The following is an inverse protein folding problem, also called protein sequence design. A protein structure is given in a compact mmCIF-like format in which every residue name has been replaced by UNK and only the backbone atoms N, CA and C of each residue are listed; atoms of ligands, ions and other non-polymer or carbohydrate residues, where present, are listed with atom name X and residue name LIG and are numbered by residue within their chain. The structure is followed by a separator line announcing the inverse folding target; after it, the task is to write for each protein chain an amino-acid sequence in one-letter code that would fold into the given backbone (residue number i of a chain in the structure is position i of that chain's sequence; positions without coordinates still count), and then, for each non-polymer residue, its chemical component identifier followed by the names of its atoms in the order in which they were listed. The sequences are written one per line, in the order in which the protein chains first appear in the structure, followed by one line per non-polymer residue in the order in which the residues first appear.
data_IF_747255378030
#
_entry.id   IF_747255378030
#
_cell.length_a   1.000
_cell.length_b   1.000
_cell.length_c   1.000
_cell.angle_alpha   90.00
_cell.angle_beta   90.00
_cell.angle_gamma   90.00
#
_symmetry.space_group_name_H-M   'P 1'
#
loop_
_entity.id
_entity.type
_entity.pdbx_description
1 polymer ?
#
# COMPACT_ATOMS: atom_id res chain seq x y z
N UNK A 1 18.92 6.05 -27.30
CA UNK A 1 20.07 6.41 -26.52
C UNK A 1 19.10 5.57 -25.40
N UNK A 2 19.71 4.59 -24.50
CA UNK A 2 19.33 4.09 -24.01
C UNK A 2 19.56 4.67 -22.32
N UNK A 3 18.48 4.99 -21.25
CA UNK A 3 18.81 5.51 -20.50
C UNK A 3 19.47 4.78 -19.19
N UNK A 4 20.18 4.17 -19.03
CA UNK A 4 20.22 2.68 -18.14
C UNK A 4 21.75 2.54 -17.59
N UNK A 5 22.29 4.32 -17.49
CA UNK A 5 23.53 4.35 -16.83
C UNK A 5 23.08 5.87 -16.37
N UNK A 6 23.04 5.45 -15.14
CA UNK A 6 23.69 4.68 -13.76
C UNK A 6 22.78 4.43 -12.61
N UNK A 7 21.93 3.25 -12.97
CA UNK A 7 21.18 2.35 -11.59
C UNK A 7 22.04 1.93 -10.78
N UNK A 8 22.25 2.37 -9.68
CA UNK A 8 23.12 1.81 -9.09
C UNK A 8 22.45 1.97 -7.23
N UNK A 9 22.47 0.78 -6.37
CA UNK A 9 22.35 1.16 -5.18
C UNK A 9 23.13 2.03 -4.14
N UNK A 10 22.58 2.71 -3.45
CA UNK A 10 23.44 3.29 -2.53
C UNK A 10 23.27 3.11 -0.47
N UNK A 11 24.20 2.53 -0.46
CA UNK A 11 24.48 1.96 0.72
C UNK A 11 24.87 2.37 1.77
N UNK A 12 24.24 3.06 2.68
CA UNK A 12 24.19 3.41 3.97
C UNK A 12 24.86 2.55 5.42
N UNK A 13 24.03 1.65 5.13
CA UNK A 13 24.20 0.85 6.23
C UNK A 13 24.73 -0.38 5.67
N UNK A 14 25.87 -1.16 6.83
CA UNK A 14 26.58 -2.74 5.55
C UNK A 14 25.52 -3.71 5.60
N UNK A 15 24.53 -3.46 6.68
CA UNK A 15 23.42 -4.69 7.05
C UNK A 15 22.20 -4.46 6.00
N UNK A 16 22.11 -3.61 5.00
CA UNK A 16 21.61 -3.53 3.74
C UNK A 16 22.41 -4.06 2.63
N UNK A 17 23.38 -4.13 3.07
CA UNK A 17 23.97 -5.14 1.86
C UNK A 17 24.14 -7.26 2.03
N UNK A 18 24.02 -6.99 3.45
CA UNK A 18 23.46 -8.49 3.48
C UNK A 18 21.95 -8.89 2.86
N UNK A 19 20.88 -7.40 3.08
CA UNK A 19 19.82 -8.19 2.16
C UNK A 19 19.72 -8.20 0.59
N UNK A 20 20.48 -7.02 -0.07
CA UNK A 20 20.25 -7.16 -1.46
C UNK A 20 21.45 -8.25 -2.36
N UNK A 21 22.58 -8.29 -1.33
CA UNK A 21 23.82 -9.59 -1.79
C UNK A 21 24.95 -8.45 -2.02
N UNK A 22 25.55 -9.60 -2.76
CA UNK A 22 27.31 -8.89 -2.95
C UNK A 22 27.30 -8.39 -4.39
N UNK A 23 26.15 -8.73 -5.32
CA UNK A 23 26.28 -7.96 -6.38
C UNK A 23 24.92 -7.76 -6.97
N UNK A 24 23.97 -6.89 -6.70
CA UNK A 24 22.79 -6.54 -6.67
C UNK A 24 22.46 -6.41 -7.61
N UNK A 25 21.31 -6.32 -8.38
CA UNK A 25 21.31 -5.68 -9.74
C UNK A 25 19.57 -5.21 -9.73
N UNK A 26 19.20 -4.13 -10.81
CA UNK A 26 18.16 -3.64 -11.47
C UNK A 26 17.99 -3.89 -12.15
N UNK A 27 16.61 -4.55 -12.81
CA UNK A 27 16.18 -4.86 -13.82
C UNK A 27 14.99 -4.44 -14.25
N UNK A 28 14.86 -3.59 -15.20
CA UNK A 28 13.08 -3.61 -16.13
C UNK A 28 12.44 -4.68 -16.24
N UNK A 29 11.20 -5.16 -15.54
CA UNK A 29 11.16 -6.69 -15.56
C UNK A 29 9.45 -6.81 -16.69
N UNK A 30 8.84 -5.56 -16.55
CA UNK A 30 7.60 -4.87 -17.33
C UNK A 30 7.27 -3.55 -17.42
N UNK A 31 7.21 -3.58 -18.23
CA UNK A 31 6.80 -1.53 -18.45
C UNK A 31 5.32 -1.48 -19.48
N UNK A 32 4.41 -0.67 -19.19
CA UNK A 32 3.54 0.15 -20.04
C UNK A 32 3.29 1.43 -20.01
N UNK A 33 3.48 1.86 -21.02
CA UNK A 33 3.20 3.55 -21.46
C UNK A 33 2.45 4.20 -21.59
N UNK A 34 1.12 3.60 -21.95
CA UNK A 34 -0.18 3.77 -22.50
C UNK A 34 -0.97 4.40 -21.19
N UNK A 35 -0.46 3.39 -20.27
CA UNK A 35 -1.32 4.62 -19.11
C UNK A 35 -0.28 4.51 -17.58
N UNK A 36 -0.22 5.29 -16.41
CA UNK A 36 0.37 5.19 -15.06
C UNK A 36 0.78 3.96 -14.55
N UNK A 37 1.32 2.92 -15.23
CA UNK A 37 1.07 1.39 -15.34
C UNK A 37 1.92 0.83 -13.54
N UNK A 38 1.54 0.49 -12.84
CA UNK A 38 2.51 -0.51 -11.40
C UNK A 38 2.50 1.07 -10.51
N UNK A 39 1.73 1.40 -10.12
CA UNK A 39 1.63 2.18 -9.03
C UNK A 39 1.72 1.97 -7.18
N UNK A 40 0.76 0.64 -7.77
CA UNK A 40 0.47 -0.03 -5.83
C UNK A 40 0.03 -1.21 -5.86
N UNK A 41 0.03 -2.02 -5.02
CA UNK A 41 -0.44 -3.24 -4.68
C UNK A 41 0.47 -4.08 -5.02
N UNK A 42 1.44 -4.17 -5.34
CA UNK A 42 2.69 -5.22 -5.50
C UNK A 42 2.80 -6.41 -4.83
N UNK A 43 1.30 -7.62 -5.12
CA UNK A 43 1.26 -8.87 -4.58
C UNK A 43 1.47 -10.17 -5.52
N UNK A 44 3.07 -10.62 -4.24
CA UNK A 44 3.31 -11.86 -5.13
C UNK A 44 2.96 -12.86 -4.86
N UNK A 45 3.03 -14.48 -6.13
CA UNK A 45 2.03 -15.56 -5.65
C UNK A 45 3.61 -16.33 -6.17
N UNK A 46 4.39 -16.97 -5.03
CA UNK A 46 5.28 -17.44 -5.78
C UNK A 46 4.91 -18.65 -6.25
N UNK A 47 3.67 -19.39 -5.87
CA UNK A 47 3.14 -20.81 -6.43
C UNK A 47 3.47 -20.65 -7.92
N UNK A 48 3.06 -19.94 -8.25
CA UNK A 48 2.52 -19.27 -10.33
C UNK A 48 3.67 -18.44 -10.89
N UNK A 49 4.67 -17.56 -9.80
CA UNK A 49 5.41 -16.79 -10.54
C UNK A 49 4.96 -15.57 -10.81
N UNK A 50 3.86 -15.00 -9.95
CA UNK A 50 3.05 -13.81 -10.71
C UNK A 50 2.92 -12.85 -9.76
N UNK A 51 3.22 -11.53 -10.36
CA UNK A 51 3.08 -10.36 -9.38
C UNK A 51 1.26 -10.08 -9.84
N UNK A 52 0.77 -8.86 -9.11
CA UNK A 52 -0.24 -7.98 -8.93
C UNK A 52 0.21 -6.99 -8.93
N UNK A 53 -0.55 -6.14 -9.40
CA UNK A 53 -0.36 -4.77 -9.06
C UNK A 53 -1.61 -3.55 -9.53
N UNK A 54 -1.44 -2.59 -8.95
CA UNK A 54 -2.63 -1.40 -9.82
C UNK A 54 -2.29 -0.36 -10.49
N UNK A 55 -2.86 0.10 -11.16
CA UNK A 55 -2.05 1.36 -12.10
C UNK A 55 -2.08 2.45 -10.90
N UNK A 56 -1.48 3.85 -11.02
CA UNK A 56 -2.16 5.11 -11.32
C UNK A 56 -3.87 5.29 -11.60
N UNK A 57 -4.02 6.11 -11.07
CA UNK A 57 -5.27 6.89 -11.39
C UNK A 57 -5.51 7.06 -12.85
N UNK A 58 -5.74 6.60 -13.29
CA UNK A 58 -6.13 7.35 -15.15
C UNK A 58 -7.63 8.01 -15.30
N UNK A 59 -7.10 9.25 -15.77
CA UNK A 59 -8.28 10.26 -16.15
C UNK A 59 -8.30 10.24 -17.45
N UNK A 60 -9.70 9.68 -18.30
CA UNK A 60 -10.29 9.69 -19.85
C UNK A 60 -10.49 11.26 -20.28
N UNK A 61 -10.26 11.96 -21.39
CA UNK A 61 -10.85 12.52 -22.00
C UNK A 61 -12.46 12.98 -21.70
N UNK A 62 -13.43 12.02 -21.50
CA UNK A 62 -14.65 12.33 -21.09
C UNK A 62 -15.05 12.52 -19.59
N UNK A 63 -13.24 12.77 -18.91
CA UNK A 63 -13.44 13.02 -17.47
C UNK A 63 -13.64 11.77 -16.23
N UNK A 64 -13.65 10.58 -17.24
CA UNK A 64 -14.11 9.23 -16.36
C UNK A 64 -12.84 9.30 -15.94
N UNK A 65 -12.64 8.43 -14.52
CA UNK A 65 -11.43 8.34 -13.98
C UNK A 65 -11.63 6.47 -13.05
N UNK A 66 -10.29 5.91 -13.81
CA UNK A 66 -10.11 4.20 -13.20
C UNK A 66 -9.01 3.94 -13.12
N UNK A 67 -8.94 2.77 -12.83
CA UNK A 67 -7.45 1.76 -12.63
C UNK A 67 -7.45 0.99 -13.44
N UNK A 68 -6.48 0.61 -13.54
CA UNK A 68 -5.82 -1.27 -13.94
C UNK A 68 -5.38 -2.15 -13.42
N UNK A 69 -5.98 -3.57 -13.32
CA UNK A 69 -5.47 -4.34 -12.22
C UNK A 69 -4.54 -5.45 -13.60
N UNK A 70 -3.05 -5.25 -13.52
CA UNK A 70 -2.53 -5.92 -13.98
C UNK A 70 -2.19 -7.56 -13.66
N UNK A 71 -2.02 -8.72 -13.92
CA UNK A 71 -1.32 -9.53 -13.74
C UNK A 71 -0.18 -9.19 -14.95
N UNK A 72 1.31 -9.75 -13.70
CA UNK A 72 2.48 -10.09 -14.42
C UNK A 72 2.74 -11.22 -14.08
N UNK A 73 3.43 -12.54 -15.29
CA UNK A 73 3.91 -12.87 -15.30
C UNK A 73 4.92 -13.12 -15.44
N UNK A 74 6.19 -13.37 -14.39
CA UNK A 74 7.05 -13.68 -14.39
C UNK A 74 7.89 -15.14 -14.53
N UNK A 75 7.34 -15.89 -15.32
CA UNK A 75 7.83 -16.77 -15.88
C UNK A 75 8.97 -17.24 -17.06
N UNK A 76 8.90 -16.03 -17.63
CA UNK A 76 8.68 -15.77 -19.12
C UNK A 76 9.78 -14.65 -19.30
N UNK A 77 10.85 -14.18 -19.96
CA UNK A 77 11.39 -12.97 -20.16
C UNK A 77 11.21 -12.66 -21.85
N UNK A 78 10.75 -11.68 -22.12
CA UNK A 78 9.98 -10.67 -21.01
C UNK A 78 8.76 -10.80 -20.51
N UNK A 79 8.57 -10.71 -18.96
CA UNK A 79 7.67 -11.02 -18.49
C UNK A 79 6.04 -10.40 -19.55
N UNK A 80 4.62 -11.49 -19.09
CA UNK A 80 3.80 -11.44 -20.22
C UNK A 80 2.45 -10.80 -19.12
N UNK A 81 2.06 -9.47 -19.44
CA UNK A 81 1.13 -8.52 -19.08
C UNK A 81 -0.47 -9.05 -19.24
N UNK A 82 -1.13 -8.77 -18.32
CA UNK A 82 -2.57 -8.99 -18.45
C UNK A 82 -3.31 -8.19 -17.74
N UNK A 83 -4.20 -7.00 -18.43
CA UNK A 83 -5.02 -6.20 -17.84
C UNK A 83 -6.05 -7.26 -17.41
N UNK A 84 -6.41 -7.14 -15.93
CA UNK A 84 -8.08 -8.14 -15.36
C UNK A 84 -8.71 -7.07 -15.45
N UNK A 85 -10.21 -7.36 -16.01
CA UNK A 85 -11.27 -6.89 -15.85
C UNK A 85 -11.69 -7.43 -14.20
N UNK A 86 -11.78 -6.80 -13.70
CA UNK A 86 -12.51 -7.34 -11.93
C UNK A 86 -13.40 -5.90 -11.75
N UNK A 87 -14.79 -6.28 -10.99
CA UNK A 87 -15.63 -5.45 -10.22
C UNK A 87 -14.98 -4.88 -8.76
N UNK A 88 -13.52 -3.66 -9.27
CA UNK A 88 -13.14 -3.49 -8.09
C UNK A 88 -12.87 -1.88 -8.31
N UNK A 89 -14.01 -1.10 -7.67
CA UNK A 89 -13.89 0.57 -7.90
C UNK A 89 -12.50 0.96 -7.22
N UNK A 90 -11.71 1.30 -8.36
CA UNK A 90 -10.77 2.06 -7.92
C UNK A 90 -9.87 1.48 -7.21
N UNK A 91 -9.73 -0.05 -7.60
CA UNK A 91 -8.52 -0.92 -7.07
C UNK A 91 -7.17 0.40 -6.40
N UNK A 92 -6.48 0.03 -5.27
CA UNK A 92 -5.17 0.81 -4.66
C UNK A 92 -4.50 -0.45 -4.27
N UNK A 93 -4.62 -0.33 -2.69
CA UNK A 93 -3.03 -1.42 -2.21
C UNK A 93 -4.01 -2.35 -1.77
N UNK A 94 -2.96 -3.41 -1.76
CA UNK A 94 -3.83 -4.93 -1.44
C UNK A 94 -2.90 -5.95 -1.41
N UNK A 95 -3.22 -7.03 -0.40
CA UNK A 95 -2.58 -8.01 -0.20
C UNK A 95 -2.88 -9.59 -0.53
N UNK A 96 -2.05 -10.31 -0.38
CA UNK A 96 -2.60 -11.61 -0.68
C UNK A 96 -3.59 -12.22 0.53
N UNK A 97 -4.44 -13.19 0.30
CA UNK A 97 -5.42 -13.25 1.10
C UNK A 97 -5.70 -14.90 0.82
N UNK A 98 -4.74 -15.77 2.07
CA UNK A 98 -5.14 -17.07 1.96
C UNK A 98 -3.89 -17.41 0.92
N UNK A 99 -4.09 -18.61 -0.39
CA UNK A 99 -3.57 -18.88 -0.92
C UNK A 99 -3.93 -18.54 -2.62
N UNK A 100 -4.77 -18.06 -2.92
CA UNK A 100 -4.97 -18.06 -4.19
C UNK A 100 -6.33 -16.94 -4.66
N UNK A 101 -6.15 -16.02 -3.51
CA UNK A 101 -7.28 -14.76 -3.58
C UNK A 101 -6.16 -13.19 -2.59
N UNK A 102 -6.61 -12.24 -3.36
CA UNK A 102 -6.07 -11.11 -2.80
C UNK A 102 -6.80 -10.05 -1.78
N UNK A 103 -6.50 -10.19 -1.20
CA UNK A 103 -7.77 -8.53 -0.68
C UNK A 103 -7.17 -7.34 -1.10
N UNK A 104 -7.93 -6.25 -1.89
CA UNK A 104 -8.10 -5.47 -2.56
C UNK A 104 -8.55 -4.06 -1.63
N UNK A 105 -7.89 -2.86 -1.08
CA UNK A 105 -8.53 -1.54 -1.02
C UNK A 105 -8.59 -1.09 -1.95
N UNK A 106 -10.06 -0.97 -2.02
CA UNK A 106 -10.72 -0.41 -3.40
C UNK A 106 -11.10 1.05 -2.88
N UNK A 107 -10.81 1.81 -3.71
CA UNK A 107 -11.24 3.40 -2.57
C UNK A 107 -12.64 3.86 -3.35
N UNK A 108 -13.17 3.09 -4.12
CA UNK A 108 -14.79 2.99 -4.87
C UNK A 108 -14.63 4.63 -5.59
N UNK A 109 -15.85 4.65 -5.89
CA UNK A 109 -16.32 6.09 -6.51
C UNK A 109 -17.41 6.70 -5.97
N UNK A 110 -17.95 7.86 -7.07
CA UNK A 110 -19.35 8.52 -6.71
C UNK A 110 -20.64 7.30 -5.93
N UNK A 111 -20.64 6.25 -6.77
CA UNK A 111 -21.87 5.60 -7.07
C UNK A 111 -21.35 4.07 -6.16
N UNK A 112 -19.91 4.01 -5.94
CA UNK A 112 -19.67 2.30 -5.32
C UNK A 112 -18.97 2.77 -4.35
N UNK A 113 -18.98 1.93 -3.40
CA UNK A 113 -18.28 2.15 -2.01
C UNK A 113 -17.08 1.45 -1.90
N UNK A 114 -16.40 2.54 -1.08
CA UNK A 114 -14.96 2.22 -0.51
C UNK A 114 -15.35 0.60 -0.03
N UNK A 115 -14.07 -0.10 0.08
CA UNK A 115 -14.19 -1.30 1.03
C UNK A 115 -12.58 -2.00 0.37
N UNK A 116 -12.95 -3.19 1.55
CA UNK A 116 -12.25 -4.48 1.12
C UNK A 116 -13.01 -5.81 -0.39
N UNK A 117 -12.48 -5.80 -1.17
CA UNK A 117 -12.36 -6.77 -2.15
C UNK A 117 -11.57 -7.78 -2.17
N UNK A 118 -12.19 -9.09 -2.23
CA UNK A 118 -11.68 -9.85 -1.98
C UNK A 118 -11.49 -10.69 -3.57
N UNK A 119 -10.49 -10.91 -4.35
CA UNK A 119 -10.43 -11.50 -5.71
C UNK A 119 -9.49 -12.50 -5.94
N UNK A 120 -10.73 -13.98 -6.73
CA UNK A 120 -9.68 -14.64 -7.08
C UNK A 120 -8.51 -14.44 -7.97
N UNK A 121 -7.32 -15.44 -7.94
CA UNK A 121 -6.13 -15.06 -8.39
C UNK A 121 -5.95 -15.97 -9.99
N UNK A 122 -7.11 -16.16 -10.14
CA UNK A 122 -7.55 -17.13 -11.60
C UNK A 122 -8.64 -16.44 -12.09
N UNK A 123 -8.51 -16.25 -13.51
CA UNK A 123 -9.54 -16.75 -14.27
C UNK A 123 -11.09 -17.10 -14.04
N UNK A 124 -11.97 -16.86 -13.70
CA UNK A 124 -12.23 -15.34 -14.16
C UNK A 124 -12.76 -14.59 -12.95
N UNK A 125 -11.43 -14.44 -12.53
CA UNK A 125 -11.51 -13.53 -11.69
C UNK A 125 -12.86 -12.65 -10.66
N UNK A 126 -13.11 -13.86 -9.92
CA UNK A 126 -14.39 -13.25 -9.61
C UNK A 126 -14.25 -12.09 -7.89
N UNK A 127 -14.47 -11.41 -8.21
CA UNK A 127 -14.76 -10.65 -6.64
C UNK A 127 -15.99 -10.41 -5.82
N UNK A 128 -15.67 -10.18 -5.01
CA UNK A 128 -16.92 -10.09 -3.65
C UNK A 128 -16.01 -8.77 -2.80
N UNK A 129 -17.40 -7.86 -2.52
CA UNK A 129 -17.35 -6.91 -1.27
C UNK A 129 -17.46 -7.82 -0.23
N UNK A 130 -16.04 -7.82 0.53
CA UNK A 130 -16.24 -8.15 1.90
C UNK A 130 -17.10 -7.26 3.42
N UNK A 131 -16.46 -5.88 3.30
CA UNK A 131 -16.76 -5.09 4.17
C UNK A 131 -16.52 -3.35 3.64
N UNK A 132 -17.37 -2.42 3.70
CA UNK A 132 -17.34 -0.90 3.37
C UNK A 132 -17.75 0.19 3.69
N UNK A 133 -18.23 -0.15 5.27
CA UNK A 133 -17.85 1.08 6.07
C UNK A 133 -17.85 0.76 7.25
N UNK A 134 -17.88 1.79 8.77
CA UNK A 134 -17.82 1.79 9.66
C UNK A 134 -18.93 2.14 10.69
N UNK A 135 -19.71 1.04 11.27
CA UNK A 135 -20.98 1.17 11.42
C UNK A 135 -22.37 1.66 10.39
N UNK A 136 -22.18 1.67 9.43
CA UNK A 136 -23.14 2.47 8.98
C UNK A 136 -22.42 3.92 7.60
N UNK A 137 -21.34 3.92 8.34
CA UNK A 137 -20.71 5.42 7.72
C UNK A 137 -19.84 4.89 6.81
N UNK A 138 -19.90 5.28 5.33
CA UNK A 138 -19.05 4.35 4.04
C UNK A 138 -17.63 4.95 4.59
N UNK A 139 -16.47 4.05 3.98
CA UNK A 139 -14.77 4.65 4.55
C UNK A 139 -15.05 5.81 3.44
N UNK A 140 -13.72 6.35 3.30
CA UNK A 140 -13.37 7.50 2.91
C UNK A 140 -13.02 6.98 1.80
N UNK A 141 -11.94 6.74 1.55
CA UNK A 141 -11.24 5.63 0.23
C UNK A 141 -10.02 4.70 0.97
N UNK A 142 -10.50 3.92 1.25
CA UNK A 142 -9.40 2.66 1.85
C UNK A 142 -8.38 2.53 0.95
N UNK A 143 -7.35 2.55 1.42
CA UNK A 143 -5.83 2.63 0.72
C UNK A 143 -4.72 1.43 0.66
N UNK A 144 -4.43 1.53 1.76
CA UNK A 144 -3.33 0.17 2.47
C UNK A 144 -3.98 -0.57 3.76
N UNK A 145 -3.38 -1.60 3.45
CA UNK A 145 -3.94 -3.20 3.96
C UNK A 145 -2.75 -4.04 4.42
N UNK A 146 -3.00 -4.43 5.45
CA UNK A 146 -2.06 -5.77 6.35
C UNK A 146 -3.28 -6.99 6.85
N UNK A 147 -2.54 -7.63 6.90
CA UNK A 147 -3.53 -8.95 7.53
C UNK A 147 -2.18 -9.50 8.53
N UNK A 148 -3.40 -9.43 10.10
CA UNK A 148 -2.29 -10.15 10.71
C UNK A 148 -2.59 -11.57 11.28
N UNK A 149 -1.33 -12.04 12.30
CA UNK A 149 -1.47 -13.12 12.15
C UNK A 149 -2.62 -13.99 12.80
N UNK A 150 -3.06 -13.36 13.44
CA UNK A 150 -4.62 -13.41 14.05
C UNK A 150 -5.59 -13.51 13.23
N UNK A 151 -5.95 -13.22 11.95
CA UNK A 151 -6.79 -12.99 11.20
C UNK A 151 -7.67 -11.84 10.94
N UNK A 152 -7.25 -10.74 11.65
CA UNK A 152 -7.57 -9.56 11.40
C UNK A 152 -7.05 -8.41 10.64
N UNK A 153 -8.00 -8.17 10.12
CA UNK A 153 -7.47 -6.37 8.80
C UNK A 153 -7.04 -5.31 9.00
N UNK A 154 -6.14 -4.96 9.39
CA UNK A 154 -5.23 -3.51 9.58
C UNK A 154 -5.38 -2.86 8.49
N UNK A 155 -6.16 -1.38 8.40
CA UNK A 155 -5.90 -0.73 7.50
C UNK A 155 -6.15 0.61 7.34
N UNK A 156 -5.43 1.60 6.74
CA UNK A 156 -5.84 2.69 6.35
C UNK A 156 -7.08 3.02 5.59
N UNK A 157 -7.20 4.36 6.60
CA UNK A 157 -8.50 5.33 5.27
C UNK A 157 -8.60 6.71 5.46
N UNK A 158 -7.64 7.69 4.70
CA UNK A 158 -7.67 8.51 4.14
C UNK A 158 -8.54 9.11 2.78
N UNK A 159 -8.83 10.25 2.92
CA UNK A 159 -9.85 10.92 1.90
C UNK A 159 -9.14 11.51 0.32
N UNK A 160 -8.14 10.68 -0.02
CA UNK A 160 -7.34 10.84 -1.60
C UNK A 160 -8.53 10.76 -2.34
N UNK A 161 -9.88 9.70 -2.33
CA UNK A 161 -10.80 10.01 -3.55
C UNK A 161 -11.52 11.01 -3.84
N UNK A 162 -11.45 11.60 -2.17
CA UNK A 162 -12.72 13.06 -2.52
C UNK A 162 -11.52 14.06 -2.71
N UNK A 163 -10.49 14.37 -2.59
CA UNK A 163 -9.73 15.70 -3.27
C UNK A 163 -9.43 15.43 -4.22
N UNK A 164 -9.46 13.97 -4.62
CA UNK A 164 -9.05 14.12 -6.18
C UNK A 164 -10.28 13.91 -7.03
N UNK A 165 -11.39 14.62 -5.97
CA UNK A 165 -12.90 14.61 -7.24
C UNK A 165 -13.39 13.54 -7.79
N UNK A 166 -13.48 11.65 -7.15
CA UNK A 166 -14.17 10.66 -7.48
C UNK A 166 -14.69 10.41 -6.22
N UNK A 167 -14.59 10.74 -5.13
CA UNK A 167 -15.49 10.12 -3.90
C UNK A 167 -16.34 11.36 -3.49
N UNK A 168 -17.35 11.10 -2.74
CA UNK A 168 -18.36 12.19 -2.02
C UNK A 168 -17.25 12.90 -0.92
N UNK A 169 -17.40 13.70 -0.42
CA UNK A 169 -17.28 14.64 0.86
C UNK A 169 -16.94 13.33 2.02
N UNK A 170 -16.00 13.29 2.72
CA UNK A 170 -15.50 12.37 3.87
C UNK A 170 -16.85 12.23 4.96
N UNK A 171 -17.31 10.98 5.33
CA UNK A 171 -17.35 10.91 6.22
C UNK A 171 -17.11 10.46 7.76
N UNK A 172 -16.20 10.15 7.61
CA UNK A 172 -15.04 9.47 8.61
C UNK A 172 -14.20 10.33 8.84
N UNK A 173 -13.29 10.32 9.82
CA UNK A 173 -11.57 11.37 9.91
C UNK A 173 -10.62 10.20 8.98
N UNK A 174 -9.42 10.64 8.74
CA UNK A 174 -8.00 10.22 8.63
C UNK A 174 -7.92 9.08 9.66
N UNK A 175 -8.15 7.85 9.47
CA UNK A 175 -8.37 7.17 10.70
C UNK A 175 -7.27 5.65 10.31
N UNK A 176 -6.67 5.20 11.56
CA UNK A 176 -6.46 3.70 10.85
C UNK A 176 -7.23 2.51 11.58
N UNK A 177 -7.54 1.90 11.56
CA UNK A 177 -8.76 0.86 11.66
C UNK A 177 -8.48 -0.77 11.67
N UNK A 178 -8.99 -1.74 12.44
CA UNK A 178 -8.47 -3.19 12.43
C UNK A 178 -9.77 -3.61 12.72
N UNK A 179 -10.77 -4.30 11.61
CA UNK A 179 -11.96 -5.55 11.46
C UNK A 179 -11.14 -6.93 11.56
N UNK A 180 -11.94 -7.43 12.42
CA UNK A 180 -11.88 -9.15 12.67
C UNK A 180 -13.39 -9.81 11.56
N UNK A 181 -13.00 -10.41 10.87
CA UNK A 181 -14.39 -11.00 9.71
C UNK A 181 -14.50 -11.68 9.98
N UNK A 182 -14.08 -13.25 11.42
CA UNK A 182 -14.88 -14.17 12.09
C UNK A 182 -16.39 -13.65 12.84
N UNK A 183 -15.92 -12.33 13.61
CA UNK A 183 -16.42 -11.67 14.48
C UNK A 183 -16.83 -10.48 14.34
N UNK A 184 -17.26 -9.79 12.98
CA UNK A 184 -17.67 -8.76 12.58
C UNK A 184 -17.30 -7.33 13.34
N UNK A 185 -16.38 -7.89 14.24
CA UNK A 185 -16.07 -6.32 15.13
C UNK A 185 -14.95 -5.52 14.23
N UNK A 186 -15.17 -4.21 14.19
CA UNK A 186 -14.19 -3.17 13.76
C UNK A 186 -14.35 -1.62 14.84
N UNK A 187 -12.83 -1.59 14.77
CA UNK A 187 -12.36 -0.60 15.65
C UNK A 187 -11.70 0.49 14.88
N UNK A 188 -11.70 1.69 15.13
CA UNK A 188 -10.56 2.38 15.13
C UNK A 188 -9.55 2.34 16.10
N UNK A 189 -7.65 2.59 15.71
CA UNK A 189 -6.81 1.85 16.38
C UNK A 189 -5.98 2.87 16.47
N UNK A 190 -5.61 4.01 15.19
CA UNK A 190 -5.19 5.21 15.94
C UNK A 190 -5.97 6.36 14.87
N UNK A 191 -5.72 7.67 15.68
CA UNK A 191 -6.12 8.74 15.06
C UNK A 191 -4.66 9.78 15.33
N UNK A 192 -4.89 10.92 14.89
CA UNK A 192 -3.80 12.32 14.74
C UNK A 192 -2.65 12.04 13.81
N UNK A 193 -3.55 11.43 12.56
CA UNK A 193 -2.29 11.28 11.25
C UNK A 193 -3.14 11.87 10.36
N UNK A 194 -2.30 13.09 9.49
CA UNK A 194 -3.17 13.74 8.52
C UNK A 194 -3.38 12.78 7.37
N UNK A 195 -2.65 11.80 6.53
CA UNK A 195 -3.40 11.03 5.56
C UNK A 195 -2.67 9.77 5.93
N UNK A 196 -3.12 8.65 6.79
CA UNK A 196 -2.32 7.77 6.60
C UNK A 196 -2.71 7.20 5.55
N UNK A 197 -1.49 6.16 4.89
CA UNK A 197 -1.08 5.23 3.87
C UNK A 197 -0.59 3.92 3.68
N UNK A 198 0.67 3.75 3.54
CA UNK A 198 1.17 2.34 4.07
C UNK A 198 1.25 1.79 5.65
N UNK A 199 1.10 0.42 5.48
CA UNK A 199 0.65 0.18 6.96
C UNK A 199 1.54 -1.36 6.84
N UNK A 200 2.11 -1.84 8.16
CA UNK A 200 3.01 -2.94 8.09
C UNK A 200 2.94 -3.55 9.60
N UNK A 201 3.51 -4.40 9.47
CA UNK A 201 3.79 -5.19 11.39
C UNK A 201 5.25 -5.25 11.30
N UNK A 202 6.07 -5.32 12.39
CA UNK A 202 7.29 -5.91 12.34
C UNK A 202 6.94 -7.45 12.50
N UNK A 203 8.33 -8.55 12.10
CA UNK A 203 8.14 -9.59 12.25
C UNK A 203 7.21 -10.36 13.00
N UNK A 204 7.70 -10.15 14.45
CA UNK A 204 7.05 -10.56 15.84
C UNK A 204 5.53 -9.93 15.87
N UNK A 205 4.88 -9.06 15.33
CA UNK A 205 3.68 -8.31 15.09
C UNK A 205 3.58 -7.24 16.53
N UNK A 206 4.72 -7.13 17.22
CA UNK A 206 4.88 -6.57 18.31
C UNK A 206 4.45 -4.96 18.10
N UNK A 207 4.90 -3.78 17.15
CA UNK A 207 4.83 -3.39 16.41
C UNK A 207 3.89 -2.70 15.03
N UNK A 208 3.54 -1.88 14.99
CA UNK A 208 2.83 -1.40 13.47
C UNK A 208 3.72 -0.16 13.11
N UNK A 209 3.96 -0.13 11.67
CA UNK A 209 4.16 1.14 11.56
C UNK A 209 3.33 1.90 10.40
N UNK A 210 3.31 3.12 10.34
CA UNK A 210 1.85 4.05 9.34
C UNK A 210 3.07 4.92 9.26
N UNK A 211 2.84 5.29 7.47
CA UNK A 211 3.22 6.08 6.83
C UNK A 211 2.14 7.66 6.87
N UNK A 212 2.47 8.27 6.98
CA UNK A 212 1.44 9.86 7.40
C UNK A 212 2.04 10.82 6.15
N UNK A 213 1.40 11.01 4.45
CA UNK A 213 1.74 11.31 3.64
C UNK A 213 0.93 12.57 3.17
N UNK A 214 0.67 13.05 4.22
CA UNK A 214 -0.30 14.36 4.35
C UNK A 214 0.74 15.99 3.59
N UNK A 215 1.91 15.68 3.38
CA UNK A 215 2.86 16.24 2.59
C UNK A 215 2.19 16.68 1.09
N UNK A 216 1.17 15.94 0.17
CA UNK A 216 1.26 15.99 -0.87
C UNK A 216 -0.43 15.89 -1.01
N UNK A 217 -1.06 16.48 -1.76
CA UNK A 217 -2.31 16.95 -1.83
C UNK A 217 -2.91 16.06 -3.06
N UNK A 218 -4.05 15.79 -3.13
CA UNK A 218 -4.98 15.08 -3.87
C UNK A 218 -4.79 15.92 -5.51
N UNK A 219 -4.66 17.22 -5.87
CA UNK A 219 -4.32 17.97 -6.67
C UNK A 219 -2.41 17.53 -7.22
N UNK A 220 -1.78 17.04 -6.52
CA UNK A 220 -0.45 17.16 -6.67
C UNK A 220 0.44 18.25 -6.16
N UNK A 221 -0.20 19.15 -5.00
CA UNK A 221 0.02 20.45 -4.39
C UNK A 221 1.04 19.61 -3.33
N UNK A 222 2.53 20.33 -3.48
CA UNK A 222 3.14 19.49 -2.13
C UNK A 222 3.52 21.09 -1.65
N UNK A 223 3.05 20.46 0.20
CA UNK A 223 3.44 21.69 1.67
C UNK A 223 4.56 20.75 2.37
N UNK A 224 5.35 21.98 2.02
CA UNK A 224 7.02 21.27 2.77
C UNK A 224 7.02 21.24 4.09
N UNK A 225 5.94 22.00 4.59
CA UNK A 225 5.88 22.30 6.44
C UNK A 225 5.03 21.09 7.03
N UNK A 226 4.14 20.12 5.94
CA UNK A 226 3.05 19.18 6.03
C UNK A 226 4.22 17.63 6.41
N UNK A 227 3.07 16.74 7.09
CA UNK A 227 4.16 15.47 7.15
C UNK A 227 4.09 14.60 6.35
N UNK A 228 5.43 14.31 6.28
CA UNK A 228 5.83 13.31 5.16
C UNK A 228 6.40 11.87 6.02
N UNK A 229 6.21 11.01 7.44
CA UNK A 229 6.70 11.18 8.33
C UNK A 229 6.03 9.39 8.21
N UNK A 230 7.00 8.39 8.96
CA UNK A 230 6.40 7.39 9.45
C UNK A 230 6.60 6.68 10.61
N UNK A 231 5.25 6.65 11.28
CA UNK A 231 5.32 6.62 13.01
C UNK A 231 5.15 4.85 13.35
N UNK A 232 6.20 4.26 14.40
CA UNK A 232 5.81 3.40 14.90
C UNK A 232 4.70 3.54 15.95
N UNK A 233 4.31 2.23 16.53
CA UNK A 233 3.58 2.23 17.82
C UNK A 233 3.89 0.59 18.17
N UNK A 234 3.46 0.57 18.87
CA UNK A 234 3.52 -0.58 20.18
C UNK A 234 2.17 -1.43 20.37
N UNK A 235 2.28 -2.37 19.40
CA UNK A 235 0.96 -3.37 19.94
C UNK A 235 0.61 -3.82 21.12
N UNK A 236 0.09 -3.65 22.27
CA UNK A 236 0.04 -3.85 23.19
C UNK A 236 -1.31 -4.31 24.15
N UNK A 237 -1.41 -5.07 24.59
CA UNK A 237 -2.78 -5.85 25.14
C UNK A 237 -3.57 -5.27 26.23
N UNK A 238 -4.87 -4.58 26.24
CA UNK A 238 -5.47 -4.36 27.48
C UNK A 238 -6.77 -4.98 27.42
N UNK A 239 -7.22 -5.51 28.73
CA UNK A 239 -8.45 -5.68 28.76
C UNK A 239 -8.91 -7.02 27.74
N UNK A 240 -7.78 -7.50 27.26
CA UNK A 240 -8.16 -9.30 26.28
C UNK A 240 -8.14 -8.48 24.79
N UNK A 241 -8.05 -6.80 24.32
CA UNK A 241 -8.22 -6.23 23.08
C UNK A 241 -6.80 -5.27 22.67
N UNK A 242 -6.44 -5.61 21.76
CA UNK A 242 -5.49 -5.08 20.94
C UNK A 242 -5.31 -3.29 21.10
N UNK A 243 -4.13 -2.81 21.61
CA UNK A 243 -4.26 -1.49 21.64
C UNK A 243 -2.81 -0.52 20.59
N UNK A 244 -2.87 0.58 19.95
CA UNK A 244 -1.59 1.11 19.60
C UNK A 244 -1.11 2.11 20.90
N UNK A 245 -0.31 2.06 21.14
CA UNK A 245 0.23 2.83 21.83
C UNK A 245 1.67 3.03 21.76
N UNK A 246 2.36 4.34 22.84
CA UNK A 246 4.17 4.87 22.55
C UNK A 246 4.14 4.97 20.72
N UNK A 247 3.21 5.84 20.86
CA UNK A 247 3.62 6.51 19.25
C UNK A 247 4.56 7.23 19.17
N UNK A 248 5.73 6.75 18.11
CA UNK A 248 7.54 7.66 18.00
C UNK A 248 7.32 7.68 16.74
N UNK A 249 7.96 8.78 16.47
CA UNK A 249 8.52 9.22 14.75
C UNK A 249 9.70 8.23 14.70
N UNK A 250 9.10 7.74 13.68
CA UNK A 250 10.85 6.27 12.90
C UNK A 250 11.00 7.04 12.10
N UNK A 251 10.84 7.44 11.11
CA UNK A 251 11.49 7.90 10.18
C UNK A 251 10.71 9.47 9.53
N UNK A 252 11.36 10.08 8.65
CA UNK A 252 10.69 11.06 7.44
C UNK A 252 11.44 11.50 6.62
N UNK A 253 10.59 11.11 5.46
CA UNK A 253 10.98 11.39 4.34
C UNK A 253 11.56 13.01 3.87
N UNK A 254 12.84 13.00 3.26
CA UNK A 254 13.16 14.26 2.73
C UNK A 254 12.58 14.43 1.22
N UNK A 255 12.57 13.58 0.65
CA UNK A 255 12.04 14.07 -1.09
C UNK A 255 10.99 12.50 -1.11
N UNK A 256 10.40 13.20 -2.21
CA UNK A 256 9.17 12.45 -2.88
C UNK A 256 7.96 11.73 -1.65
N UNK A 257 7.10 11.20 -2.05
CA UNK A 257 5.92 10.55 -1.13
C UNK A 257 6.58 9.14 -0.80
N UNK A 258 6.21 9.15 0.88
CA UNK A 258 6.25 7.28 1.10
C UNK A 258 4.83 6.79 1.00
N UNK A 259 4.75 5.84 -0.27
CA UNK A 259 3.57 5.08 -0.37
C UNK A 259 3.45 3.51 0.09
N UNK A 260 3.87 3.08 -0.84
CA UNK A 260 4.06 1.69 -0.04
C UNK A 260 4.94 1.22 1.44
N UNK A 261 4.45 0.44 1.79
CA UNK A 261 5.49 -0.06 3.16
C UNK A 261 5.77 -1.58 3.29
N UNK A 262 6.70 -2.30 3.71
CA UNK A 262 7.22 -3.59 3.96
C UNK A 262 8.09 -3.69 4.64
N UNK A 263 8.06 -4.80 5.57
CA UNK A 263 8.99 -5.00 6.68
C UNK A 263 9.81 -6.82 5.85
N UNK A 264 10.85 -6.57 5.96
CA UNK A 264 11.72 -7.79 5.66
C UNK A 264 11.51 -9.02 7.27
N UNK A 265 11.83 -10.12 7.15
CA UNK A 265 12.00 -11.00 7.85
C UNK A 265 12.75 -10.31 8.98
N UNK A 266 14.39 -9.75 8.54
CA UNK A 266 14.97 -9.36 9.42
C UNK A 266 14.69 -8.20 10.12
N UNK A 267 13.94 -8.14 10.04
CA UNK A 267 12.90 -6.71 10.87
C UNK A 267 13.20 -4.85 9.98
N UNK A 268 13.41 -5.35 8.85
CA UNK A 268 13.72 -4.03 7.97
C UNK A 268 13.21 -3.54 7.28
N UNK A 269 12.38 -1.99 7.45
CA UNK A 269 11.52 -1.10 6.98
C UNK A 269 11.63 -1.37 5.43
N UNK A 270 11.19 -1.93 4.45
CA UNK A 270 11.07 -1.03 3.39
C UNK A 270 10.05 -0.18 2.85
N UNK A 271 10.63 1.10 2.13
CA UNK A 271 9.22 1.67 1.73
C UNK A 271 9.48 2.42 0.77
N UNK A 272 8.81 2.49 -0.45
CA UNK A 272 8.61 2.75 -1.61
C UNK A 272 8.26 4.50 -1.94
N UNK A 273 9.05 5.15 -2.19
CA UNK A 273 9.22 6.54 -2.79
C UNK A 273 9.30 6.86 -3.98
N UNK A 274 8.95 8.16 -4.39
CA UNK A 274 8.58 8.22 -5.07
C UNK A 274 9.98 8.30 -6.55
N UNK A 275 11.46 8.63 -6.02
CA UNK A 275 12.35 8.18 -6.39
C UNK A 275 13.07 6.98 -6.54
N UNK A 276 12.78 5.69 -5.93
CA UNK A 276 13.39 4.54 -5.17
C UNK A 276 12.91 4.01 -4.34
N UNK A 277 13.98 3.10 -3.04
CA UNK A 277 12.90 2.38 -2.39
C UNK A 277 14.51 2.72 -1.09
N UNK A 278 13.49 3.14 0.33
CA UNK A 278 14.37 3.03 1.20
C UNK A 278 13.87 1.72 2.11
N UNK A 279 15.54 1.31 2.80
CA UNK A 279 14.89 0.28 3.63
C UNK A 279 16.12 0.53 4.46
N UNK A 280 15.56 0.09 5.89
CA UNK A 280 16.10 0.42 7.42
C UNK A 280 16.12 -0.08 8.66
N UNK A 281 16.98 -0.54 9.27
CA UNK A 281 16.35 -0.98 10.59
C UNK A 281 16.47 0.01 12.09
N UNK A 282 15.77 -0.27 12.68
CA UNK A 282 15.45 0.85 13.90
C UNK A 282 16.35 2.49 13.64
N UNK A 283 15.04 3.14 12.58
CA UNK A 283 15.22 4.56 12.68
C UNK A 283 16.21 4.82 11.09
N UNK A 284 17.25 4.32 11.02
CA UNK A 284 18.27 4.54 9.96
C UNK A 284 17.60 4.35 8.77
N UNK A 285 17.60 4.67 7.75
CA UNK A 285 17.31 4.55 6.36
C UNK A 285 18.54 4.47 5.37
N UNK A 286 18.64 3.43 4.72
CA UNK A 286 19.83 3.22 3.15
C UNK A 286 18.92 3.55 2.04
N UNK A 287 19.44 4.03 0.58
CA UNK A 287 18.45 4.69 -0.14
C UNK A 287 18.82 3.95 -1.74
N UNK A 288 17.98 3.33 -2.12
CA UNK A 288 18.38 3.24 -3.41
C UNK A 288 17.23 3.55 -4.75
N UNK A 289 17.96 4.76 -5.50
CA UNK A 289 17.49 5.48 -6.27
C UNK A 289 17.01 5.09 -7.81
N UNK A 290 16.55 5.68 -8.32
CA UNK A 290 16.24 5.86 -9.86
C UNK A 290 16.65 6.72 -11.02
#
# INVERSE_FOLDING_TARGET
MSPTSDLHFQVHDQRFATIIGETPIIELVAENLDYPFAHEAGVFFPGTHTLFCTSNRCVGSDGQQKVHITRVDLSETPAMCEDIRADIPMANGGINYGKDHILFCAQGSMTERSGFYCMSITAPYRTELLKGDFFGRPFNSVNDVVVHSDGSIWFTDPIYGAEQGYRPQPCLPNQVYRWCPDTGSIRAMADGLGKPNGICFSPDERVVYITDTDRVQGDGTVYDHRVSSIYAFDVSTYYGEPFLTNRRLFAMADQGSQTALNVTEGGMCTVAMGTGFMCGPRGGFSWAGF
#
